data_IF_759269882143
#
_entry.id   IF_759269882143
#
_cell.length_a   1.000
_cell.length_b   1.000
_cell.length_c   1.000
_cell.angle_alpha   90.00
_cell.angle_beta   90.00
_cell.angle_gamma   90.00
#
_symmetry.space_group_name_H-M   'P 1'
#
loop_
_entity.id
_entity.type
_entity.pdbx_description
1 polymer ?
#
# COMPACT_ATOMS: atom_id res chain seq x y z
N UNK A 1 -22.43 12.39 26.70
CA UNK A 1 -22.10 13.79 25.39
C UNK A 1 -20.29 13.30 24.90
N UNK A 2 -20.20 12.56 23.55
CA UNK A 2 -19.30 13.24 22.50
C UNK A 2 -18.12 12.04 22.95
N UNK A 3 -17.91 11.31 23.03
CA UNK A 3 -16.35 10.69 22.51
C UNK A 3 -16.26 8.97 22.48
N UNK A 4 -17.25 8.23 21.93
CA UNK A 4 -17.46 7.02 21.58
C UNK A 4 -17.68 6.65 19.94
N UNK A 5 -18.31 7.97 19.63
CA UNK A 5 -18.14 7.69 18.10
C UNK A 5 -17.49 8.25 17.06
N UNK A 6 -15.89 8.21 17.35
CA UNK A 6 -15.38 8.75 16.01
C UNK A 6 -13.69 7.56 16.51
N UNK A 7 -13.98 6.64 15.75
CA UNK A 7 -13.16 5.10 15.91
C UNK A 7 -13.60 4.05 15.15
N UNK A 8 -14.72 4.25 14.06
CA UNK A 8 -14.56 2.98 12.78
C UNK A 8 -14.70 3.56 12.11
N UNK A 9 -13.82 4.10 11.26
CA UNK A 9 -13.75 4.32 9.64
C UNK A 9 -12.01 4.25 9.61
N UNK A 10 -11.16 3.87 10.31
CA UNK A 10 -9.83 4.34 9.84
C UNK A 10 -9.59 2.46 9.73
N UNK A 11 -9.29 1.65 9.00
CA UNK A 11 -8.89 0.55 8.18
C UNK A 11 -7.52 0.88 8.13
N UNK A 12 -6.69 0.07 9.02
CA UNK A 12 -5.27 0.12 9.14
C UNK A 12 -4.49 -0.44 8.09
N UNK A 13 -3.53 0.51 7.52
CA UNK A 13 -2.89 -0.66 6.32
C UNK A 13 -2.44 -2.06 6.17
N UNK A 14 -2.00 -2.43 7.37
CA UNK A 14 -2.18 -3.60 7.74
C UNK A 14 -3.12 -4.62 7.74
N UNK A 15 -4.37 -4.21 8.11
CA UNK A 15 -5.47 -4.80 8.04
C UNK A 15 -6.36 -4.65 6.64
N UNK A 16 -5.96 -3.50 5.53
CA UNK A 16 -6.39 -3.49 4.79
C UNK A 16 -5.06 -4.68 3.64
N UNK A 17 -4.12 -4.24 3.81
CA UNK A 17 -2.94 -5.44 3.41
C UNK A 17 -3.20 -6.65 3.20
N UNK A 18 -4.17 -7.14 4.43
CA UNK A 18 -4.35 -8.63 4.50
C UNK A 18 -5.63 -8.52 3.85
N UNK A 19 -6.23 -7.96 3.16
CA UNK A 19 -7.82 -8.14 2.47
C UNK A 19 -7.20 -7.79 1.16
N UNK A 20 -6.38 -7.11 0.65
CA UNK A 20 -6.25 -6.98 -0.86
C UNK A 20 -5.22 -8.32 -1.25
N UNK A 21 -5.89 -8.76 -2.59
CA UNK A 21 -5.78 -10.18 -2.78
C UNK A 21 -4.46 -10.12 -3.09
N UNK A 22 -4.04 -9.18 -4.36
CA UNK A 22 -2.54 -9.03 -4.96
C UNK A 22 -1.32 -8.98 -3.66
N UNK A 23 -1.97 -8.06 -2.80
CA UNK A 23 -0.41 -7.54 -1.85
C UNK A 23 -0.25 -8.82 -0.78
N UNK A 24 -1.65 -9.68 -0.75
CA UNK A 24 -1.38 -11.26 0.07
C UNK A 24 -0.38 -11.91 -0.66
N UNK A 25 -0.88 -12.08 -1.97
CA UNK A 25 0.06 -13.02 -3.04
C UNK A 25 1.48 -12.87 -3.25
N UNK A 26 2.21 -11.68 -3.43
CA UNK A 26 2.98 -10.84 -3.17
C UNK A 26 3.40 -11.10 -1.69
N UNK A 27 3.17 -11.06 -0.71
CA UNK A 27 3.46 -11.57 0.73
C UNK A 27 4.31 -12.59 0.59
N UNK A 28 2.80 -14.07 0.30
CA UNK A 28 2.91 -14.97 0.35
C UNK A 28 4.19 -15.79 -0.86
N UNK A 29 4.37 -14.81 -1.72
CA UNK A 29 5.70 -15.11 -2.50
C UNK A 29 6.88 -14.59 -2.10
N UNK A 30 6.82 -14.00 -1.15
CA UNK A 30 8.63 -13.35 -0.84
C UNK A 30 8.87 -14.39 -0.20
N UNK A 31 9.11 -14.74 1.07
CA UNK A 31 9.31 -16.19 1.41
C UNK A 31 9.69 -17.30 0.84
N UNK A 32 8.77 -17.78 -0.14
CA UNK A 32 9.34 -19.01 -0.64
C UNK A 32 9.60 -19.00 -2.25
N UNK A 33 9.98 -17.96 -2.59
CA UNK A 33 10.39 -17.63 -4.30
C UNK A 33 8.96 -17.54 -5.05
N UNK A 34 8.92 -16.57 -6.35
CA UNK A 34 7.99 -16.90 -7.24
C UNK A 34 7.39 -17.80 -8.09
N UNK A 35 6.38 -18.46 -8.18
CA UNK A 35 6.46 -19.20 -9.01
C UNK A 35 6.57 -18.90 -10.87
N UNK A 36 6.57 -19.84 -11.19
CA UNK A 36 7.44 -19.09 -13.03
C UNK A 36 6.11 -18.77 -13.26
N UNK A 37 4.84 -18.90 -13.41
CA UNK A 37 3.95 -17.83 -13.78
C UNK A 37 3.26 -17.59 -13.30
N UNK A 38 3.82 -15.78 -13.17
CA UNK A 38 3.53 -14.97 -12.15
C UNK A 38 2.01 -14.52 -12.71
N UNK A 39 1.37 -13.91 -11.70
CA UNK A 39 -0.41 -13.13 -12.21
C UNK A 39 0.16 -11.79 -12.88
N UNK A 40 -0.61 -11.04 -13.89
CA UNK A 40 -0.07 -10.04 -14.25
C UNK A 40 -0.31 -8.83 -13.11
N UNK A 41 -1.29 -9.05 -11.94
CA UNK A 41 -1.35 -7.91 -10.85
C UNK A 41 0.08 -8.25 -10.26
N UNK A 42 0.83 -9.13 -9.75
CA UNK A 42 1.93 -9.28 -9.11
C UNK A 42 3.36 -8.87 -10.02
N UNK A 43 3.28 -9.23 -11.39
CA UNK A 43 4.30 -9.02 -11.81
C UNK A 43 4.95 -7.79 -11.75
N UNK A 44 4.53 -6.26 -11.92
CA UNK A 44 4.95 -5.07 -11.40
C UNK A 44 6.11 -5.46 -9.71
N UNK A 45 5.26 -6.17 -8.95
CA UNK A 45 6.21 -6.29 -7.91
C UNK A 45 7.17 -7.55 -8.33
N UNK A 46 6.78 -8.48 -8.92
CA UNK A 46 8.34 -9.51 -9.06
C UNK A 46 9.70 -8.62 -10.07
N UNK A 47 9.40 -7.76 -10.72
CA UNK A 47 10.04 -7.25 -11.34
C UNK A 47 11.10 -6.59 -10.24
N UNK A 48 10.55 -5.86 -8.60
CA UNK A 48 10.78 -5.64 -8.00
C UNK A 48 11.74 -6.12 -6.80
N UNK A 49 11.17 -7.34 -6.82
CA UNK A 49 11.13 -8.54 -5.46
C UNK A 49 12.52 -8.06 -4.41
N UNK A 50 14.01 -7.85 -5.15
CA UNK A 50 15.02 -7.67 -4.17
C UNK A 50 14.34 -6.30 -3.47
N UNK A 51 13.51 -5.13 -3.73
CA UNK A 51 13.19 -3.83 -3.12
C UNK A 51 12.13 -4.11 -2.00
N UNK A 52 11.48 -5.33 -2.11
CA UNK A 52 10.34 -6.02 -1.17
C UNK A 52 10.68 -6.11 -0.02
N UNK A 53 10.05 -5.58 0.99
CA UNK A 53 9.83 -6.04 2.40
C UNK A 53 8.57 -6.21 2.88
N UNK A 54 8.34 -6.99 3.79
CA UNK A 54 7.42 -6.91 4.58
C UNK A 54 7.61 -6.58 6.50
N UNK A 55 7.47 -5.38 6.81
CA UNK A 55 7.41 -5.22 8.41
C UNK A 55 6.10 -5.21 9.25
N UNK A 56 5.73 -5.24 9.76
CA UNK A 56 4.58 -4.76 10.55
C UNK A 56 3.13 -5.41 9.92
N UNK A 57 3.25 -6.36 9.33
CA UNK A 57 1.99 -6.66 8.25
C UNK A 57 1.63 -5.58 7.02
N UNK A 58 2.73 -4.84 7.02
CA UNK A 58 2.38 -3.78 5.92
C UNK A 58 3.44 -3.80 4.79
N UNK A 59 3.52 -4.14 3.27
CA UNK A 59 4.41 -4.71 2.13
C UNK A 59 4.99 -3.28 2.21
N UNK A 60 6.34 -2.97 1.82
CA UNK A 60 7.30 -1.46 1.63
C UNK A 60 7.94 -1.95 0.07
N UNK A 61 8.08 -1.07 -0.30
CA UNK A 61 8.81 -0.60 -1.71
C UNK A 61 10.17 -0.10 -1.03
N UNK A 62 11.11 -0.40 -1.11
CA UNK A 62 12.20 0.13 -0.02
C UNK A 62 12.21 0.91 1.13
N UNK A 63 11.82 2.43 1.07
CA UNK A 63 10.80 2.93 1.90
C UNK A 63 9.87 3.45 2.11
N UNK A 64 8.69 2.91 1.20
CA UNK A 64 7.90 3.48 0.46
C UNK A 64 6.91 2.50 1.06
N UNK A 65 5.99 2.73 1.35
CA UNK A 65 4.63 1.82 1.45
C UNK A 65 3.83 1.54 0.68
N UNK A 66 3.63 0.49 0.55
CA UNK A 66 2.52 -0.05 -0.40
C UNK A 66 1.34 0.01 -0.56
N UNK A 67 0.15 0.76 -0.83
CA UNK A 67 -1.03 1.30 -0.12
C UNK A 67 -1.99 0.13 -1.10
N UNK A 68 -2.46 -0.25 -0.12
CA UNK A 68 -3.80 -1.66 -0.64
C UNK A 68 -4.85 -0.82 -1.66
N UNK A 69 -5.14 -1.17 -2.45
CA UNK A 69 -6.06 -0.79 -3.16
C UNK A 69 -7.31 0.14 -2.81
N UNK A 70 -8.32 -0.23 -1.45
CA UNK A 70 -9.16 0.32 -0.67
C UNK A 70 -8.47 1.29 0.02
N UNK A 71 -7.67 1.75 0.41
CA UNK A 71 -6.87 2.93 0.73
C UNK A 71 -6.40 3.89 -0.10
N UNK A 72 -5.86 3.82 -1.45
CA UNK A 72 -5.45 4.62 -2.50
C UNK A 72 -6.53 5.57 -2.21
N UNK A 73 -7.82 5.80 -2.51
CA UNK A 73 -8.74 7.58 -2.57
C UNK A 73 -8.53 7.81 -1.34
N UNK A 74 -8.62 7.21 -0.21
CA UNK A 74 -8.31 8.25 1.40
C UNK A 74 -6.77 8.89 1.09
N UNK A 75 -6.22 8.17 1.14
CA UNK A 75 -4.74 9.20 0.47
C UNK A 75 -4.71 10.10 -0.44
N UNK A 76 -5.18 9.69 -1.53
CA UNK A 76 -5.81 10.69 -2.40
C UNK A 76 -6.34 11.90 -1.97
N UNK A 77 -6.96 11.75 -1.35
CA UNK A 77 -8.16 12.94 -0.56
C UNK A 77 -6.97 13.48 0.23
N UNK A 78 -6.15 13.34 1.06
CA UNK A 78 -5.40 13.59 2.13
C UNK A 78 -4.32 14.46 1.26
N UNK A 79 -3.95 14.01 0.24
CA UNK A 79 -2.71 14.69 -0.56
C UNK A 79 -3.73 16.01 -1.57
N UNK A 80 -4.85 15.73 -1.76
CA UNK A 80 -5.97 17.19 -1.77
C UNK A 80 -6.47 17.91 -1.32
N UNK A 81 -6.29 17.59 0.23
CA UNK A 81 -6.94 18.45 1.03
C UNK A 81 -5.18 19.33 1.86
N UNK A 82 -3.97 18.69 1.14
CA UNK A 82 -2.88 19.59 1.33
C UNK A 82 -2.77 21.09 0.50
N UNK A 83 -3.67 21.05 -0.42
CA UNK A 83 -3.73 22.52 -1.20
C UNK A 83 -2.47 22.57 -1.99
N UNK A 84 -1.84 21.81 -2.72
CA UNK A 84 -0.33 21.46 -2.59
C UNK A 84 0.07 21.91 -4.12
N UNK A 85 -1.14 21.81 -5.23
CA UNK A 85 -0.95 21.49 -6.24
C UNK A 85 -0.73 20.63 -7.08
N UNK A 86 -1.13 20.28 -8.51
CA UNK A 86 -0.75 18.57 -8.80
C UNK A 86 0.21 18.12 -9.03
N UNK A 87 1.63 19.06 -9.10
CA UNK A 87 2.73 18.75 -9.59
C UNK A 87 3.15 18.23 -7.47
N UNK A 88 2.79 18.93 -6.95
CA UNK A 88 3.37 18.56 -5.49
C UNK A 88 2.89 17.31 -4.90
N UNK A 89 1.75 17.30 -5.12
CA UNK A 89 0.99 16.19 -4.83
C UNK A 89 1.38 14.64 -5.42
N UNK A 90 1.49 14.80 -7.08
CA UNK A 90 2.04 13.85 -7.38
C UNK A 90 3.81 13.08 -6.59
N UNK A 91 4.36 14.55 -6.08
CA UNK A 91 6.26 14.34 -5.82
C UNK A 91 5.68 13.56 -4.47
N UNK A 92 4.67 14.23 -3.84
CA UNK A 92 4.35 13.50 -2.43
C UNK A 92 3.79 12.36 -2.38
N UNK A 93 2.90 12.05 -3.44
CA UNK A 93 2.62 10.45 -3.69
C UNK A 93 3.87 9.79 -4.13
N UNK A 94 4.59 9.82 -5.05
CA UNK A 94 6.06 9.09 -5.24
C UNK A 94 6.92 9.13 -4.60
N UNK A 95 7.25 9.59 -3.56
CA UNK A 95 7.64 9.32 -2.51
C UNK A 95 7.55 8.76 -1.06
N UNK A 96 6.68 8.85 -0.77
CA UNK A 96 5.70 8.64 0.53
C UNK A 96 5.04 6.93 0.34
N UNK A 97 4.68 6.98 -0.84
CA UNK A 97 3.65 5.59 -1.02
C UNK A 97 4.14 4.70 -2.39
N UNK A 98 3.83 3.63 -2.78
CA UNK A 98 4.20 2.69 -3.67
C UNK A 98 2.88 2.13 -4.32
#
# INVERSE_FOLDING_TARGET
MVSEKVRKQTQSVESATSKDKTLTDVIQCLPHRWPKNIAVTTKPFYAHQDSLSLAGGCLFYGHRVVIPSALQPHILQILYLGHFGMQRMKQLSRTAVY
#
